data_IF_005387249159
#
_entry.id   IF_005387249159
#
_cell.length_a   1.000
_cell.length_b   1.000
_cell.length_c   1.000
_cell.angle_alpha   90.00
_cell.angle_beta   90.00
_cell.angle_gamma   90.00
#
_symmetry.space_group_name_H-M   'P 1'
#
loop_
_entity.id
_entity.type
_entity.pdbx_description
1 polymer ?
#
# COMPACT_ATOMS: atom_id res chain seq x y z
N UNK A 1 12.88 -1.82 28.31
CA UNK A 1 11.71 -2.34 26.64
C UNK A 1 10.64 -1.41 26.76
N UNK A 2 10.92 -0.63 25.81
CA UNK A 2 9.08 0.04 25.51
C UNK A 2 8.21 -1.16 24.49
N UNK A 3 7.22 -1.73 24.51
CA UNK A 3 6.43 -2.56 23.78
C UNK A 3 6.18 -1.26 22.91
N UNK A 4 6.20 -0.88 21.97
CA UNK A 4 5.68 -0.10 20.53
C UNK A 4 4.34 -0.64 20.75
N UNK A 5 3.39 0.10 21.23
CA UNK A 5 1.92 -0.62 20.89
C UNK A 5 1.91 -0.37 19.32
N UNK A 6 1.63 -1.44 18.92
CA UNK A 6 1.55 -1.72 17.31
C UNK A 6 0.53 -0.66 16.78
N UNK A 7 0.48 0.46 15.73
CA UNK A 7 0.15 1.14 15.67
C UNK A 7 -0.79 1.05 14.35
N UNK A 8 -2.27 0.98 14.89
CA UNK A 8 -3.08 0.15 13.48
C UNK A 8 -3.09 1.18 12.06
N UNK A 9 -3.35 0.75 11.50
CA UNK A 9 -3.99 1.21 10.37
C UNK A 9 -5.29 2.43 10.39
N UNK A 10 -5.17 3.36 9.62
CA UNK A 10 -6.38 4.09 9.68
C UNK A 10 -7.36 3.87 8.58
N UNK A 11 -7.12 2.70 7.81
CA UNK A 11 -8.02 2.27 6.62
C UNK A 11 -8.02 0.88 6.81
N UNK A 12 -9.35 0.53 5.84
CA UNK A 12 -9.64 -1.26 5.80
C UNK A 12 -8.75 -1.33 4.59
N UNK A 13 -8.34 -2.44 4.21
CA UNK A 13 -8.36 -3.36 2.93
C UNK A 13 -8.80 -2.73 2.09
N UNK A 14 -10.21 -2.98 1.46
CA UNK A 14 -11.40 -2.25 1.20
C UNK A 14 -10.78 -0.87 0.05
N UNK A 15 -10.52 0.14 1.44
CA UNK A 15 -10.46 1.40 0.98
C UNK A 15 -9.08 1.05 0.83
N UNK A 16 -8.03 0.57 1.31
CA UNK A 16 -6.50 0.59 0.62
C UNK A 16 -6.64 0.14 -0.98
N UNK A 17 -7.38 -0.61 -1.38
CA UNK A 17 -7.30 -1.07 -2.96
C UNK A 17 -7.94 -0.51 -3.54
N UNK A 18 -9.42 0.35 -3.25
CA UNK A 18 -10.00 1.16 -4.09
C UNK A 18 -8.98 2.69 -4.25
N UNK A 19 -8.43 2.94 -3.25
CA UNK A 19 -7.51 4.20 -3.46
C UNK A 19 -6.00 4.02 -4.18
N UNK A 20 -5.47 2.65 -3.67
CA UNK A 20 -4.93 2.18 -4.79
C UNK A 20 -4.97 2.03 -5.94
N UNK A 21 -6.51 1.36 -6.39
CA UNK A 21 -6.44 1.02 -7.47
C UNK A 21 -6.84 2.78 -8.27
N UNK A 22 -7.30 3.73 -7.72
CA UNK A 22 -7.65 5.25 -8.58
C UNK A 22 -6.07 5.63 -9.04
N UNK A 23 -4.98 6.11 -7.53
CA UNK A 23 -3.65 6.45 -7.50
C UNK A 23 -2.81 5.89 -8.97
N UNK A 24 -3.23 4.30 -8.57
CA UNK A 24 -2.20 3.64 -9.57
C UNK A 24 -2.58 3.26 -11.27
N UNK A 25 -3.50 3.43 -11.40
CA UNK A 25 -3.97 3.23 -12.95
C UNK A 25 -5.12 2.00 -12.78
N UNK A 26 -5.89 1.53 -11.94
CA UNK A 26 -7.10 0.97 -12.08
C UNK A 26 -6.33 -0.54 -12.10
N UNK A 27 -6.57 -1.95 -12.98
CA UNK A 27 -6.10 -3.12 -12.29
C UNK A 27 -5.26 -3.53 -12.39
N UNK A 28 -3.91 -2.70 -12.59
CA UNK A 28 -2.66 -2.94 -12.17
C UNK A 28 -1.87 -2.87 -10.90
N UNK A 29 -2.60 -2.31 -9.88
CA UNK A 29 -2.32 -1.26 -8.99
C UNK A 29 -1.78 -2.57 -7.40
N UNK A 30 -1.91 -3.62 -7.86
CA UNK A 30 -1.30 -4.91 -7.54
C UNK A 30 -0.01 -5.32 -7.80
N UNK A 31 0.18 -5.24 -9.01
CA UNK A 31 1.61 -5.89 -8.97
C UNK A 31 2.73 -4.04 -9.36
N UNK A 32 2.24 -3.10 -9.44
CA UNK A 32 3.03 -2.23 -9.05
C UNK A 32 3.44 -1.92 -7.69
N UNK A 33 2.42 -2.43 -6.68
CA UNK A 33 2.65 -2.42 -5.24
C UNK A 33 3.83 -3.55 -5.03
N UNK A 34 3.63 -4.54 -5.51
CA UNK A 34 4.22 -5.84 -5.73
C UNK A 34 5.66 -5.74 -5.72
N UNK A 35 5.68 -4.87 -7.17
CA UNK A 35 7.46 -4.54 -7.26
C UNK A 35 7.80 -3.34 -6.94
N UNK A 36 7.01 -2.47 -6.40
CA UNK A 36 7.74 -1.09 -5.74
C UNK A 36 8.04 -1.44 -4.41
N UNK A 37 7.56 -2.53 -3.44
CA UNK A 37 7.91 -3.23 -2.59
C UNK A 37 8.99 -4.21 -2.31
N UNK A 38 9.05 -4.77 -3.48
CA UNK A 38 9.47 -6.20 -3.46
C UNK A 38 9.16 -7.54 -2.75
N UNK A 39 7.94 -7.11 -2.91
CA UNK A 39 6.96 -8.19 -1.55
C UNK A 39 6.31 -9.37 -2.75
N UNK A 40 6.61 -10.53 -2.12
CA UNK A 40 5.41 -11.51 -2.83
C UNK A 40 4.31 -10.79 -3.14
N UNK A 41 3.47 -11.79 -4.20
CA UNK A 41 2.25 -11.79 -3.91
C UNK A 41 1.53 -12.56 -3.24
N UNK A 42 2.29 -13.49 -2.26
CA UNK A 42 1.15 -14.16 -1.27
C UNK A 42 1.15 -13.53 0.35
N UNK A 43 1.86 -12.14 0.32
CA UNK A 43 1.57 -11.63 1.30
C UNK A 43 0.65 -10.45 1.05
N UNK A 44 0.40 -9.58 -0.14
CA UNK A 44 -0.64 -8.96 -0.45
C UNK A 44 -2.03 -9.87 -0.25
N UNK A 45 -2.37 -11.26 -0.72
CA UNK A 45 -3.08 -12.22 -0.61
C UNK A 45 -3.46 -12.29 0.61
N UNK A 46 -2.14 -12.90 1.64
CA UNK A 46 -3.18 -12.40 2.92
C UNK A 46 -3.61 -11.67 3.61
N UNK A 47 -3.09 -10.59 3.10
CA UNK A 47 -3.88 -8.76 3.78
C UNK A 47 -5.34 -8.68 3.49
N UNK A 48 -5.70 -9.36 2.10
CA UNK A 48 -6.63 -8.87 1.28
C UNK A 48 -7.33 -10.47 1.65
N UNK A 49 -7.32 -11.62 2.02
CA UNK A 49 -8.26 -12.01 2.71
C UNK A 49 -8.51 -12.11 4.61
N UNK A 50 -7.57 -10.96 5.25
CA UNK A 50 -7.78 -11.08 6.27
C UNK A 50 -7.18 -11.53 7.38
N UNK A 51 -6.29 -12.72 6.89
CA UNK A 51 -5.05 -13.53 7.54
C UNK A 51 -4.00 -12.74 8.19
N UNK A 52 -3.76 -11.88 7.65
CA UNK A 52 -3.26 -10.25 7.95
C UNK A 52 -3.66 -9.11 8.05
N UNK A 53 -2.97 -8.31 8.74
CA UNK A 53 -3.31 -6.69 8.90
C UNK A 53 -2.88 -6.27 7.95
N UNK A 54 -3.44 -5.12 7.66
CA UNK A 54 -2.47 -4.16 6.54
C UNK A 54 -1.43 -3.33 7.12
N UNK A 55 0.05 -3.15 6.14
CA UNK A 55 0.70 -2.32 7.21
C UNK A 55 0.56 -1.45 7.55
N UNK A 56 0.81 -0.80 7.85
CA UNK A 56 1.40 1.01 8.17
C UNK A 56 2.37 1.64 6.99
N UNK A 57 2.87 1.09 6.93
CA UNK A 57 4.14 1.41 6.00
C UNK A 57 3.09 1.60 4.77
N UNK A 58 2.00 0.64 4.44
CA UNK A 58 1.60 1.03 3.42
C UNK A 58 0.59 2.27 2.99
N UNK A 59 -0.42 2.72 3.97
CA UNK A 59 -1.36 3.01 3.90
C UNK A 59 -0.39 4.67 4.42
N UNK A 60 0.70 4.73 4.71
CA UNK A 60 1.71 6.11 5.26
C UNK A 60 1.79 5.90 3.13
N UNK A 61 2.22 5.36 2.28
CA UNK A 61 3.39 5.44 0.95
C UNK A 61 1.69 5.62 0.12
N UNK A 62 0.64 5.36 0.43
CA UNK A 62 -0.17 5.62 -0.15
C UNK A 62 -0.84 6.93 -0.36
N UNK A 63 -0.99 7.61 1.14
CA UNK A 63 -1.08 8.69 1.08
C UNK A 63 -0.35 9.83 0.78
N UNK A 64 0.80 9.66 0.72
CA UNK A 64 1.93 10.17 0.11
C UNK A 64 1.77 10.35 -1.52
N UNK A 65 1.62 9.21 -2.23
CA UNK A 65 1.11 9.18 -3.60
C UNK A 65 -0.14 10.03 -3.89
N UNK A 66 -1.01 9.94 -3.18
CA UNK A 66 -2.07 10.52 -3.15
C UNK A 66 -2.11 12.45 -3.64
N UNK A 67 -0.76 12.87 -2.50
CA UNK A 67 -0.61 14.09 -2.07
C UNK A 67 0.43 14.74 -3.21
N UNK A 68 1.34 13.89 -3.62
CA UNK A 68 2.13 14.27 -4.88
C UNK A 68 2.13 13.65 -6.24
N UNK A 69 2.10 15.15 -7.20
CA UNK A 69 1.67 15.03 -8.52
C UNK A 69 2.88 13.54 -9.19
N UNK A 70 3.03 12.83 -9.82
CA UNK A 70 3.02 11.89 -10.55
C UNK A 70 4.71 12.16 -11.01
N UNK A 71 5.10 12.83 -11.14
CA UNK A 71 6.68 13.14 -11.53
C UNK A 71 7.16 13.71 -10.30
N UNK A 72 6.75 14.00 -9.22
CA UNK A 72 7.33 13.96 -8.01
C UNK A 72 7.33 12.45 -7.25
N UNK A 73 7.15 11.53 -7.63
CA UNK A 73 6.85 9.80 -6.73
C UNK A 73 7.85 9.73 -7.07
N UNK A 74 8.59 8.56 -6.00
CA UNK A 74 9.74 7.86 -6.07
C UNK A 74 9.68 7.22 -7.26
N UNK A 75 11.04 6.95 -7.76
CA UNK A 75 11.51 6.54 -8.78
C UNK A 75 11.03 5.07 -9.29
N UNK A 76 10.90 4.34 -8.29
CA UNK A 76 10.20 3.24 -7.83
C UNK A 76 8.38 3.18 -8.05
N UNK A 77 7.69 4.29 -8.28
CA UNK A 77 6.33 4.23 -8.66
C UNK A 77 5.96 5.21 -9.55
N UNK A 78 7.29 5.80 -10.15
CA UNK A 78 7.09 6.74 -11.38
C UNK A 78 6.89 5.59 -12.72
N UNK A 79 7.16 4.19 -12.65
CA UNK A 79 6.76 3.61 -13.68
C UNK A 79 5.71 2.48 -13.99
#
# INVERSE_FOLDING_TARGET
MSAMKAVKPTISFVEFERRSSAVLGGRGWKSRWCEALEYMPSHMSRVAKGDSRLPVPWVAILEMLETLPPDQWPLRWQR
#
